data_IF_827602149372
#
_entry.id   IF_827602149372
#
_cell.length_a   1.000
_cell.length_b   1.000
_cell.length_c   1.000
_cell.angle_alpha   90.00
_cell.angle_beta   90.00
_cell.angle_gamma   90.00
#
_symmetry.space_group_name_H-M   'P 1'
#
loop_
_entity.id
_entity.type
_entity.pdbx_description
1 polymer ?
#
# COMPACT_ATOMS: atom_id res chain seq x y z
N UNK A 1 -20.27 -5.00 2.18
CA UNK A 1 -19.61 -4.09 1.25
C UNK A 1 -19.48 -2.74 1.26
N UNK A 2 -18.03 -2.46 1.03
CA UNK A 2 -18.35 -0.69 1.65
C UNK A 2 -19.02 0.09 0.19
N UNK A 3 -19.46 1.12 0.56
CA UNK A 3 -20.44 1.89 -0.49
C UNK A 3 -18.99 2.50 -1.58
N UNK A 4 -17.81 2.62 -0.92
CA UNK A 4 -17.23 3.67 -1.36
C UNK A 4 -16.04 2.96 -2.75
N UNK A 5 -15.70 1.36 -2.13
CA UNK A 5 -15.32 1.29 -3.14
C UNK A 5 -14.64 -0.30 -2.63
N UNK A 6 -14.24 -1.44 -3.79
CA UNK A 6 -14.08 -2.43 -3.76
C UNK A 6 -12.53 -2.76 -3.85
N UNK A 7 -12.02 -4.12 -2.66
CA UNK A 7 -10.61 -4.23 -2.75
C UNK A 7 -10.18 -5.42 -3.55
N UNK A 8 -9.40 -4.78 -4.34
CA UNK A 8 -8.84 -5.74 -5.07
C UNK A 8 -7.41 -6.67 -5.25
N UNK A 9 -6.85 -6.23 -4.28
CA UNK A 9 -5.53 -6.65 -3.88
C UNK A 9 -5.62 -5.98 -1.97
N UNK A 10 -5.14 -6.81 -1.04
CA UNK A 10 -4.10 -6.39 0.01
C UNK A 10 -2.78 -6.98 0.13
N UNK A 11 -1.75 -6.31 1.15
CA UNK A 11 -0.84 -6.27 1.94
C UNK A 11 -0.89 -6.00 3.01
N UNK A 12 -0.17 -6.55 3.97
CA UNK A 12 -0.43 -6.76 5.44
C UNK A 12 0.91 -6.74 5.27
N UNK A 13 1.61 -6.02 7.02
CA UNK A 13 2.65 -6.33 7.88
C UNK A 13 2.57 -5.78 9.16
N UNK A 14 2.69 -6.96 10.16
CA UNK A 14 2.75 -6.67 11.80
C UNK A 14 4.35 -5.25 11.45
N UNK A 15 3.75 -4.06 12.18
CA UNK A 15 4.92 -3.34 12.56
C UNK A 15 4.57 -3.03 14.42
N UNK A 16 5.09 -2.34 15.23
CA UNK A 16 5.48 -2.34 16.97
C UNK A 16 4.33 -1.98 17.25
N UNK A 17 4.60 -2.38 18.29
CA UNK A 17 2.59 -2.80 19.10
C UNK A 17 1.96 -3.75 18.85
N UNK A 18 1.92 -4.91 17.86
CA UNK A 18 1.46 -5.36 17.24
C UNK A 18 0.17 -4.71 16.98
N UNK A 19 1.06 -3.86 15.84
CA UNK A 19 -0.11 -2.67 14.62
C UNK A 19 0.44 -3.46 13.84
N UNK A 20 -0.62 -2.89 12.41
CA UNK A 20 -0.38 -3.73 10.71
C UNK A 20 -0.36 -2.65 10.17
N UNK A 21 0.37 -2.18 9.29
CA UNK A 21 0.33 -1.50 8.06
C UNK A 21 -0.16 -2.30 6.96
N UNK A 22 -1.39 -1.93 6.16
CA UNK A 22 -1.70 -2.27 4.77
C UNK A 22 -1.42 -1.50 3.97
N UNK A 23 -0.95 -2.44 2.44
CA UNK A 23 -1.34 -1.36 1.30
C UNK A 23 -2.59 -2.33 0.55
N UNK A 24 -3.29 -1.52 0.25
CA UNK A 24 -4.47 -1.62 -0.28
C UNK A 24 -4.82 -1.55 -2.12
N UNK A 25 -4.93 -2.20 -3.09
CA UNK A 25 -5.63 -1.95 -4.18
C UNK A 25 -7.21 -1.76 -4.50
N UNK A 26 -7.75 -0.50 -4.71
CA UNK A 26 -8.84 -0.45 -4.40
C UNK A 26 -9.18 0.11 -5.95
N UNK A 27 -10.87 -0.52 -6.23
CA UNK A 27 -11.51 0.49 -7.38
C UNK A 27 -12.85 1.02 -6.84
N UNK A 28 -12.90 1.91 -7.06
CA UNK A 28 -13.64 3.10 -6.67
C UNK A 28 -14.99 3.11 -7.57
N UNK A 29 -15.74 3.10 -6.41
CA UNK A 29 -17.22 3.04 -7.03
C UNK A 29 -17.65 4.09 -8.21
N UNK A 30 -17.72 5.12 -8.04
CA UNK A 30 -17.82 6.56 -8.31
C UNK A 30 -17.45 7.03 -9.41
N UNK A 31 -16.02 6.51 -10.11
CA UNK A 31 -15.45 6.62 -10.82
C UNK A 31 -14.88 5.79 -12.19
N UNK A 32 -14.76 4.34 -11.28
CA UNK A 32 -14.19 3.08 -12.01
C UNK A 32 -12.36 3.24 -11.92
N UNK A 33 -12.15 4.26 -10.86
CA UNK A 33 -10.53 4.47 -10.76
C UNK A 33 -9.99 3.88 -9.77
N UNK A 34 -8.41 3.09 -9.98
CA UNK A 34 -8.06 2.11 -9.18
C UNK A 34 -7.12 3.37 -8.72
N UNK A 35 -6.93 2.99 -7.26
CA UNK A 35 -6.42 3.54 -6.60
C UNK A 35 -6.07 2.65 -5.66
N UNK A 36 -4.22 3.41 -4.96
CA UNK A 36 -3.43 2.14 -4.15
C UNK A 36 -3.76 3.24 -2.80
N UNK A 37 -3.99 2.66 -1.47
CA UNK A 37 -4.44 3.08 -0.31
C UNK A 37 -3.25 2.24 0.95
N UNK A 38 -2.37 3.19 1.64
CA UNK A 38 -1.80 2.79 2.58
C UNK A 38 -2.18 3.08 3.64
N UNK A 39 -2.62 1.92 4.87
CA UNK A 39 -3.40 2.54 6.18
C UNK A 39 -2.60 1.62 7.17
N UNK A 40 -2.80 2.63 8.25
CA UNK A 40 -2.64 1.94 9.92
C UNK A 40 -3.67 1.28 10.63
N UNK A 41 -3.26 -0.35 11.18
CA UNK A 41 -4.31 -0.57 11.94
C UNK A 41 -3.97 -0.86 13.12
N UNK A 42 -4.56 -0.63 14.56
CA UNK A 42 -3.95 -0.62 16.03
C UNK A 42 -4.74 -1.55 16.31
N UNK A 43 -4.25 -2.17 17.85
CA UNK A 43 -5.03 -3.26 18.57
C UNK A 43 -5.38 -4.97 17.58
N UNK A 44 -3.72 -4.94 17.58
CA UNK A 44 -3.61 -6.35 16.40
C UNK A 44 -4.64 -6.19 15.18
N UNK A 45 -4.40 -4.82 14.63
CA UNK A 45 -5.39 -4.53 13.26
C UNK A 45 -6.84 -4.73 13.05
N UNK A 46 -7.40 -4.49 14.47
CA UNK A 46 -9.14 -4.48 14.68
C UNK A 46 -9.14 -2.77 14.50
N UNK A 47 -8.64 -1.82 14.62
CA UNK A 47 -8.94 -0.31 14.53
C UNK A 47 -8.31 0.41 13.73
N UNK A 48 -8.61 1.14 12.97
CA UNK A 48 -8.48 1.65 11.24
C UNK A 48 -7.86 2.83 12.28
N UNK A 49 -6.68 3.45 12.07
CA UNK A 49 -6.35 5.22 12.66
C UNK A 49 -6.27 6.45 11.40
N UNK A 50 -6.64 7.10 11.24
CA UNK A 50 -7.32 8.24 10.86
C UNK A 50 -6.24 8.84 10.39
N UNK A 51 -4.90 8.68 11.49
CA UNK A 51 -4.00 9.45 11.18
C UNK A 51 -3.02 8.68 10.11
N UNK A 52 -1.82 9.55 9.57
CA UNK A 52 -0.94 9.07 8.45
C UNK A 52 -0.06 7.53 8.82
N UNK A 53 0.59 6.86 8.01
CA UNK A 53 1.27 5.77 8.67
C UNK A 53 2.27 6.22 8.10
N UNK A 54 2.77 6.75 9.46
CA UNK A 54 3.99 6.67 9.65
C UNK A 54 4.94 5.68 9.85
N UNK A 55 5.95 5.53 9.17
CA UNK A 55 7.15 4.39 9.59
C UNK A 55 8.04 4.67 8.83
N UNK A 56 9.22 3.73 9.54
CA UNK A 56 11.07 3.77 9.28
C UNK A 56 10.66 3.06 7.52
N UNK A 57 11.77 4.06 7.23
CA UNK A 57 12.26 3.48 5.83
C UNK A 57 12.21 1.82 5.11
N UNK A 58 12.95 1.13 6.39
CA UNK A 58 12.68 -0.33 6.18
C UNK A 58 11.19 -0.83 6.34
N UNK A 59 10.79 -0.30 7.08
CA UNK A 59 9.04 -0.85 7.28
C UNK A 59 8.85 -0.33 5.91
N UNK A 60 8.99 0.94 5.16
CA UNK A 60 8.33 1.24 4.49
C UNK A 60 8.54 -0.15 3.02
N UNK A 61 10.25 -0.45 2.96
CA UNK A 61 10.37 -1.49 2.16
C UNK A 61 9.46 -2.80 1.95
N UNK A 62 9.67 -3.52 3.51
CA UNK A 62 8.48 -4.77 3.40
C UNK A 62 7.56 -4.26 3.62
N UNK A 63 6.76 -3.09 3.41
CA UNK A 63 5.00 -3.06 3.39
C UNK A 63 5.43 -3.21 1.58
N UNK A 64 6.37 -2.45 0.71
CA UNK A 64 6.26 -2.35 -0.61
C UNK A 64 6.56 -3.72 -1.65
N UNK A 65 7.71 -4.44 -0.46
CA UNK A 65 7.88 -5.92 -1.04
C UNK A 65 6.42 -6.81 -0.98
N UNK A 66 6.14 -6.57 0.33
CA UNK A 66 4.72 -7.58 0.35
C UNK A 66 3.50 -7.12 -0.27
N UNK A 67 3.24 -5.60 -0.30
CA UNK A 67 2.12 -5.49 -2.11
C UNK A 67 2.79 -5.51 -3.31
N UNK A 68 4.27 -6.09 -3.90
CA UNK A 68 4.48 -6.71 -4.95
C UNK A 68 4.32 -7.94 -4.93
N UNK A 69 4.46 -8.54 -3.84
CA UNK A 69 4.45 -9.77 -3.79
C UNK A 69 2.35 -10.35 -3.76
N UNK A 70 2.07 -9.98 -3.05
CA UNK A 70 0.46 -9.88 -3.50
C UNK A 70 -0.42 -9.27 -4.21
N UNK A 71 0.23 -8.69 -5.45
CA UNK A 71 -0.03 -8.16 -7.01
C UNK A 71 -1.09 -6.60 -6.33
N UNK A 72 -0.85 -5.76 -5.05
CA UNK A 72 -0.90 -4.29 -4.99
C UNK A 72 -1.19 -3.69 -5.77
N UNK A 73 0.18 -4.08 -6.20
CA UNK A 73 0.48 -3.04 -7.43
C UNK A 73 -0.08 -3.35 -8.93
N UNK A 74 -0.05 -2.50 -10.02
CA UNK A 74 -0.54 -3.64 -11.14
C UNK A 74 1.12 -3.43 -12.03
N UNK A 75 0.79 -4.16 -13.39
CA UNK A 75 1.85 -4.04 -13.88
C UNK A 75 2.29 -3.12 -14.94
N UNK A 76 1.39 -2.05 -15.11
CA UNK A 76 1.39 -0.50 -15.61
C UNK A 76 2.53 0.48 -14.58
N UNK A 77 1.70 0.27 -13.40
CA UNK A 77 2.87 0.56 -12.13
C UNK A 77 3.80 0.55 -12.02
N UNK A 78 4.07 -1.21 -12.03
CA UNK A 78 5.18 -1.29 -11.86
C UNK A 78 6.43 -1.19 -12.80
N UNK A 79 6.01 -1.18 -13.98
CA UNK A 79 6.88 -0.56 -15.52
C UNK A 79 7.04 0.80 -14.95
N UNK A 80 5.94 1.84 -14.80
CA UNK A 80 6.42 3.38 -14.17
C UNK A 80 7.16 3.19 -13.85
N UNK A 81 7.21 2.82 -11.92
CA UNK A 81 7.98 3.09 -11.33
C UNK A 81 9.38 2.53 -11.72
N UNK A 82 9.85 1.42 -12.09
CA UNK A 82 10.81 1.05 -12.78
C UNK A 82 11.30 2.18 -13.76
N UNK A 83 10.82 3.16 -14.72
CA UNK A 83 11.42 4.02 -15.12
C UNK A 83 11.55 5.16 -14.43
N UNK A 84 10.87 5.62 -13.44
CA UNK A 84 11.17 6.36 -12.79
C UNK A 84 12.71 6.54 -11.53
N UNK A 85 12.25 5.50 -10.95
CA UNK A 85 13.72 5.02 -10.24
C UNK A 85 15.18 4.80 -11.35
N UNK A 86 15.11 4.53 -12.45
CA UNK A 86 16.08 4.23 -13.05
C UNK A 86 16.19 5.51 -13.68
N UNK A 87 15.07 6.41 -13.73
CA UNK A 87 15.85 7.99 -14.43
C UNK A 87 16.48 8.24 -13.52
N UNK A 88 16.04 8.39 -11.74
CA UNK A 88 16.85 8.97 -10.62
C UNK A 88 18.28 8.55 -9.97
N UNK A 89 18.01 6.87 -10.46
CA UNK A 89 19.45 6.30 -9.91
C UNK A 89 21.01 6.92 -10.73
N UNK A 90 20.48 7.82 -11.70
CA UNK A 90 21.72 7.82 -12.90
C UNK A 90 22.19 9.77 -11.47
N UNK A 91 21.48 10.22 -10.67
CA UNK A 91 21.46 11.36 -10.28
C UNK A 91 21.80 11.69 -8.55
N UNK A 92 22.21 10.40 -8.24
CA UNK A 92 23.03 9.93 -6.99
C UNK A 92 24.03 8.94 -7.07
#
# INVERSE_FOLDING_TARGET
>A
MSKYADNLAEAIIDIDNNDKAKAERLIIKATGETEIRFSWWTQGGTHFQHAPLDMSEDNWLCLFEAAFENKVFSDEFIKGLKKMIQKYNNHF
#
